data_IF_513057803469
#
_entry.id   IF_513057803469
#
_cell.length_a   1.000
_cell.length_b   1.000
_cell.length_c   1.000
_cell.angle_alpha   90.00
_cell.angle_beta   90.00
_cell.angle_gamma   90.00
#
_symmetry.space_group_name_H-M   'P 1'
#
loop_
_entity.id
_entity.type
_entity.pdbx_description
1 polymer ?
#
# COMPACT_ATOMS: atom_id res chain seq x y z
N UNK A 1 -9.30 -5.02 -12.91
CA UNK A 1 -8.40 -5.66 -11.91
C UNK A 1 -8.14 -4.22 -10.59
N UNK A 2 -8.79 -4.42 -10.04
CA UNK A 2 -9.25 -3.36 -8.68
C UNK A 2 -7.86 -3.00 -7.65
N UNK A 3 -6.93 -2.15 -8.23
CA UNK A 3 -5.20 -2.64 -7.51
C UNK A 3 -5.45 -1.79 -6.34
N UNK A 4 -5.69 -3.10 -5.14
CA UNK A 4 -5.82 -2.29 -3.77
C UNK A 4 -4.87 -0.97 -3.42
N UNK A 5 -5.92 0.25 -3.12
CA UNK A 5 -4.76 1.15 -2.58
C UNK A 5 -4.04 0.66 -1.38
N UNK A 6 -2.80 1.05 -1.45
CA UNK A 6 -1.95 1.09 -0.58
C UNK A 6 -1.32 2.34 0.49
N UNK A 7 -1.37 2.30 1.70
CA UNK A 7 -1.51 3.59 2.59
C UNK A 7 -0.31 3.98 2.36
N UNK A 8 -0.35 5.98 2.55
CA UNK A 8 0.68 6.86 2.69
C UNK A 8 1.76 6.17 3.56
N UNK A 9 2.78 6.18 2.83
CA UNK A 9 4.09 6.00 3.58
C UNK A 9 5.27 5.42 2.66
N UNK A 10 6.79 5.29 3.24
CA UNK A 10 7.81 4.76 2.74
C UNK A 10 7.70 3.06 3.06
N UNK A 11 8.15 2.05 2.34
CA UNK A 11 8.57 0.79 2.30
C UNK A 11 9.58 0.79 1.26
N UNK A 12 10.09 -0.93 1.98
CA UNK A 12 11.51 -1.56 1.45
C UNK A 12 11.21 -2.97 1.37
N UNK A 13 11.07 -3.36 0.30
CA UNK A 13 10.92 -4.93 -0.23
C UNK A 13 12.21 -5.31 -0.99
N UNK A 14 12.45 -6.80 -1.13
CA UNK A 14 13.39 -7.02 -1.94
C UNK A 14 13.14 -6.83 -3.09
N UNK A 15 14.09 -6.83 -4.24
CA UNK A 15 13.78 -6.69 -5.73
C UNK A 15 13.04 -8.24 -5.85
N UNK A 16 12.35 -7.75 -6.87
CA UNK A 16 11.41 -9.24 -7.17
C UNK A 16 12.52 -10.13 -8.11
N UNK A 17 13.47 -9.83 -8.06
CA UNK A 17 14.12 -10.71 -9.28
C UNK A 17 15.60 -11.08 -8.92
N UNK A 18 16.03 -9.82 -7.72
CA UNK A 18 17.24 -10.56 -6.90
C UNK A 18 16.19 -10.21 -5.70
N UNK A 19 15.87 -11.32 -4.68
CA UNK A 19 15.96 -10.80 -3.54
C UNK A 19 16.99 -10.84 -2.41
N UNK A 20 18.43 -11.01 -2.57
CA UNK A 20 19.37 -10.46 -1.74
C UNK A 20 19.52 -8.87 -1.95
N UNK A 21 18.81 -7.96 -2.98
CA UNK A 21 18.87 -6.37 -2.78
C UNK A 21 17.67 -5.95 -2.70
N UNK A 22 17.59 -5.06 -1.61
CA UNK A 22 17.11 -4.70 -0.69
C UNK A 22 16.24 -2.86 -1.96
N UNK A 23 15.22 -2.63 -2.12
CA UNK A 23 14.54 -1.55 -2.75
C UNK A 23 13.54 -0.84 -1.99
N UNK A 24 13.54 0.58 -2.40
CA UNK A 24 13.14 1.77 -0.97
C UNK A 24 11.74 2.24 -2.01
N UNK A 25 10.99 2.28 -1.84
CA UNK A 25 9.47 3.18 -2.51
C UNK A 25 9.23 4.16 -1.05
N UNK A 26 8.31 5.41 -1.91
CA UNK A 26 7.40 6.18 -1.45
C UNK A 26 6.18 5.73 -2.32
N UNK A 27 4.69 5.69 -1.38
CA UNK A 27 3.62 6.21 -1.60
C UNK A 27 2.72 7.17 -1.92
N UNK A 28 2.24 7.29 -2.49
CA UNK A 28 1.37 8.79 -1.87
C UNK A 28 -0.26 8.38 -2.39
N UNK A 29 -0.75 8.91 -1.92
CA UNK A 29 -2.91 8.40 -1.61
C UNK A 29 -3.25 9.71 -3.03
N UNK A 30 -2.38 10.49 -2.92
CA UNK A 30 -2.80 12.00 -4.07
C UNK A 30 -2.43 11.72 -5.07
N UNK A 31 -1.55 10.40 -5.24
CA UNK A 31 -1.21 9.81 -6.58
C UNK A 31 -1.54 8.52 -7.18
N UNK A 32 -2.97 8.22 -6.51
CA UNK A 32 -3.29 6.86 -6.64
C UNK A 32 -2.72 6.13 -6.18
N UNK A 33 -1.98 5.88 -5.41
CA UNK A 33 -0.94 5.31 -5.03
C UNK A 33 0.58 4.84 -5.85
N UNK A 34 0.77 5.62 -6.96
CA UNK A 34 1.77 5.10 -7.36
C UNK A 34 3.40 5.04 -6.93
N UNK A 35 4.04 3.96 -6.91
CA UNK A 35 5.39 4.28 -6.27
C UNK A 35 6.54 4.64 -6.85
N UNK A 36 7.15 5.89 -6.00
CA UNK A 36 8.07 6.26 -6.61
C UNK A 36 9.16 5.99 -6.00
N UNK A 37 10.65 5.71 -6.29
CA UNK A 37 11.74 5.20 -5.42
C UNK A 37 11.87 6.37 -4.65
N UNK A 38 12.48 5.84 -3.73
CA UNK A 38 12.90 6.43 -2.48
C UNK A 38 14.81 6.05 -2.11
N UNK A 39 16.08 6.68 -1.90
CA UNK A 39 15.82 8.41 -1.93
C UNK A 39 15.51 8.83 -3.31
N UNK A 40 14.83 10.12 -3.89
CA UNK A 40 14.38 10.69 -4.74
C UNK A 40 15.64 10.27 -5.77
N UNK A 41 15.68 10.38 -7.09
CA UNK A 41 16.21 9.71 -7.81
C UNK A 41 17.27 8.59 -7.85
N UNK A 42 16.55 7.47 -6.77
CA UNK A 42 16.91 5.99 -7.01
C UNK A 42 16.33 5.12 -7.92
N UNK A 43 17.42 4.38 -8.86
CA UNK A 43 17.07 3.57 -9.55
C UNK A 43 16.78 2.14 -9.45
N UNK A 44 15.64 1.60 -9.13
CA UNK A 44 15.26 0.39 -9.30
C UNK A 44 14.60 -1.14 -10.61
N UNK A 45 15.40 -2.23 -10.30
CA UNK A 45 14.13 -2.86 -11.36
C UNK A 45 14.93 -2.65 -12.73
N UNK A 46 13.99 -3.25 -13.49
CA UNK A 46 14.56 -2.95 -15.26
C UNK A 46 14.66 -1.51 -15.68
N UNK A 47 15.42 -0.82 -16.37
CA UNK A 47 15.73 0.13 -16.49
C UNK A 47 15.74 0.25 -18.74
N UNK A 48 15.53 0.66 -19.48
CA UNK A 48 15.30 0.95 -20.61
C UNK A 48 16.52 2.28 -21.04
N UNK A 49 17.58 1.80 -21.57
CA UNK A 49 18.20 2.79 -22.14
C UNK A 49 18.33 2.92 -23.39
N UNK A 50 18.49 4.12 -24.14
CA UNK A 50 18.93 4.46 -25.61
C UNK A 50 19.35 3.59 -26.19
N UNK A 51 20.59 3.02 -25.92
CA UNK A 51 21.43 1.65 -26.08
C UNK A 51 20.82 0.28 -26.90
N UNK A 52 19.38 0.24 -25.81
CA UNK A 52 18.92 -1.25 -26.00
C UNK A 52 17.96 -1.06 -26.83
N UNK A 53 17.58 0.09 -27.56
CA UNK A 53 16.59 0.25 -28.60
C UNK A 53 16.85 -0.37 -30.17
N UNK A 54 16.81 -1.44 -30.23
CA UNK A 54 16.74 -1.78 -31.67
C UNK A 54 17.19 -1.05 -32.63
N UNK A 55 18.00 -1.04 -33.50
CA UNK A 55 18.61 -0.13 -34.81
C UNK A 55 17.89 -0.01 -35.79
N UNK A 56 17.48 1.37 -36.12
CA UNK A 56 16.84 1.72 -37.28
C UNK A 56 14.94 2.29 -36.73
N UNK A 57 14.79 2.16 -35.64
CA UNK A 57 13.39 2.10 -35.18
C UNK A 57 13.28 3.95 -35.01
N UNK A 58 12.17 4.03 -35.75
CA UNK A 58 11.71 6.05 -35.94
C UNK A 58 10.61 5.74 -35.31
N UNK A 59 9.76 7.34 -35.59
CA UNK A 59 8.70 7.79 -35.26
C UNK A 59 7.65 6.75 -34.55
N UNK A 60 6.80 6.22 -34.86
CA UNK A 60 5.49 5.56 -34.42
C UNK A 60 6.00 4.31 -34.16
N UNK A 61 6.42 3.00 -34.61
CA UNK A 61 7.22 2.02 -34.18
C UNK A 61 8.66 2.17 -33.61
N UNK A 62 9.38 3.03 -33.15
CA UNK A 62 9.92 3.53 -31.49
C UNK A 62 8.82 3.51 -30.11
N UNK A 63 7.46 3.99 -30.49
CA UNK A 63 6.87 4.37 -29.49
C UNK A 63 6.34 3.17 -29.37
N UNK A 64 6.11 2.23 -30.26
CA UNK A 64 5.10 1.19 -29.55
C UNK A 64 6.03 0.03 -29.20
N UNK A 65 7.49 -0.28 -30.18
CA UNK A 65 8.45 -0.71 -29.43
C UNK A 65 8.62 -0.67 -27.70
N UNK A 66 8.75 1.03 -27.43
CA UNK A 66 8.54 1.41 -26.10
C UNK A 66 7.88 0.87 -25.08
N UNK A 67 6.31 0.92 -25.63
CA UNK A 67 5.08 0.96 -24.93
C UNK A 67 5.16 -0.65 -24.74
N UNK A 68 5.75 -1.56 -25.57
CA UNK A 68 5.62 -2.78 -25.25
C UNK A 68 6.73 -3.68 -24.25
N UNK A 69 7.56 -2.47 -24.21
CA UNK A 69 9.31 -3.14 -23.42
C UNK A 69 8.29 -2.92 -22.06
N UNK A 70 7.83 -1.63 -21.97
CA UNK A 70 7.59 -0.96 -20.35
C UNK A 70 5.98 -2.21 -19.81
N UNK A 71 5.36 -2.50 -21.12
CA UNK A 71 4.13 -3.62 -20.54
C UNK A 71 4.81 -5.15 -20.52
N UNK A 72 5.37 -5.68 -21.48
CA UNK A 72 6.37 -6.77 -20.86
C UNK A 72 7.10 -7.05 -20.07
N UNK A 73 7.83 -6.25 -19.47
CA UNK A 73 9.39 -6.09 -18.62
C UNK A 73 8.79 -5.21 -17.27
N UNK A 74 8.50 -3.68 -17.48
CA UNK A 74 8.65 -2.69 -16.40
C UNK A 74 7.16 -2.72 -15.42
N UNK A 75 6.24 -3.05 -15.76
CA UNK A 75 4.98 -3.23 -15.39
C UNK A 75 4.86 -4.49 -14.61
N UNK A 76 4.94 -5.70 -15.34
CA UNK A 76 5.08 -7.09 -14.00
C UNK A 76 5.98 -6.75 -12.79
N UNK A 77 7.01 -5.90 -13.27
CA UNK A 77 8.31 -6.02 -12.12
C UNK A 77 7.69 -4.63 -10.85
N UNK A 78 7.15 -3.55 -11.16
CA UNK A 78 6.41 -2.51 -10.35
C UNK A 78 5.49 -3.26 -9.77
N UNK A 79 4.45 -4.38 -10.23
CA UNK A 79 3.35 -5.10 -9.83
C UNK A 79 3.85 -5.99 -8.67
N UNK A 80 4.85 -6.63 -9.18
CA UNK A 80 5.61 -7.32 -7.97
C UNK A 80 6.10 -6.77 -6.84
N UNK A 81 6.72 -5.37 -7.11
CA UNK A 81 6.78 -4.75 -5.62
C UNK A 81 5.48 -4.42 -4.71
N UNK A 82 4.77 -3.82 -6.09
CA UNK A 82 3.31 -3.22 -5.49
C UNK A 82 3.02 -4.50 -4.30
N UNK A 83 2.74 -5.95 -4.95
CA UNK A 83 2.00 -6.77 -4.24
C UNK A 83 2.82 -7.18 -3.04
N UNK A 84 4.09 -7.10 -2.96
CA UNK A 84 4.97 -7.29 -1.60
C UNK A 84 4.46 -6.57 -0.73
N UNK A 85 4.38 -4.93 -0.95
CA UNK A 85 3.92 -4.18 0.11
C UNK A 85 2.55 -4.42 0.32
N UNK A 86 1.89 -4.90 -0.31
CA UNK A 86 0.22 -5.00 -0.48
C UNK A 86 0.03 -6.36 0.69
N UNK A 87 1.18 -7.54 0.29
CA UNK A 87 1.09 -8.42 1.41
C UNK A 87 1.43 -7.93 2.77
N UNK A 88 2.29 -7.19 3.10
CA UNK A 88 2.47 -7.06 4.73
C UNK A 88 3.57 -5.57 4.59
N UNK A 89 2.17 -4.11 4.98
CA UNK A 89 2.75 -3.15 4.06
C UNK A 89 3.32 -2.49 5.42
N UNK A 90 2.86 -3.10 6.95
CA UNK A 90 3.58 -2.62 8.32
C UNK A 90 5.18 -3.27 8.14
N UNK A 91 5.39 -4.76 8.12
CA UNK A 91 6.79 -4.87 8.06
C UNK A 91 7.76 -4.53 6.95
N UNK A 92 7.11 -3.76 5.41
CA UNK A 92 7.52 -3.11 4.26
C UNK A 92 8.11 -1.91 5.48
N UNK A 93 7.48 -0.92 5.97
CA UNK A 93 7.57 -0.18 6.97
C UNK A 93 8.85 -0.08 7.32
N UNK A 94 8.67 -1.41 8.21
CA UNK A 94 9.86 -1.36 9.83
C UNK A 94 10.86 -1.66 8.43
N UNK A 95 11.16 -2.69 7.64
CA UNK A 95 12.42 -2.42 6.87
C UNK A 95 12.79 -1.34 5.79
N UNK A 96 12.00 -0.56 5.61
CA UNK A 96 12.52 0.28 5.39
C UNK A 96 13.57 1.47 6.44
N UNK A 97 12.82 1.52 7.68
CA UNK A 97 13.38 2.25 8.91
C UNK A 97 14.75 1.33 9.65
N UNK A 98 14.61 0.36 9.10
CA UNK A 98 15.76 -0.26 9.36
C UNK A 98 17.11 -0.63 8.62
N UNK A 99 16.53 -0.57 7.19
CA UNK A 99 17.43 -0.24 6.07
C UNK A 99 18.04 1.14 6.37
N UNK A 100 17.34 2.25 6.41
CA UNK A 100 17.51 3.99 6.04
C UNK A 100 17.60 4.36 7.32
N UNK A 101 17.38 4.05 8.56
CA UNK A 101 17.28 4.56 9.69
C UNK A 101 16.91 5.97 9.62
N UNK A 102 15.20 6.30 8.69
CA UNK A 102 14.33 7.09 8.54
C UNK A 102 13.16 6.43 9.13
N UNK A 103 12.03 7.59 9.22
CA UNK A 103 10.55 7.53 9.50
C UNK A 103 10.05 6.76 8.66
N UNK A 104 8.85 5.77 8.41
CA UNK A 104 8.54 5.06 7.41
C UNK A 104 7.13 5.88 6.85
N UNK A 105 6.91 6.89 7.32
CA UNK A 105 5.78 7.86 7.60
C UNK A 105 6.56 8.92 6.91
N UNK A 106 6.93 9.72 7.47
CA UNK A 106 7.58 11.26 7.35
C UNK A 106 8.95 11.11 6.46
N UNK A 107 9.67 9.92 6.76
CA UNK A 107 11.28 10.13 6.68
C UNK A 107 12.37 10.98 7.08
N UNK A 108 11.70 11.37 8.02
CA UNK A 108 12.59 12.19 9.17
C UNK A 108 13.92 10.85 10.02
N UNK A 109 15.16 11.43 10.16
CA UNK A 109 16.02 10.25 10.61
C UNK A 109 15.30 10.12 11.65
N UNK A 110 15.73 8.46 12.20
CA UNK A 110 15.26 8.01 13.37
C UNK A 110 16.60 8.32 13.87
N UNK A 111 16.92 9.08 15.59
CA UNK A 111 17.87 9.30 16.06
C UNK A 111 18.16 8.52 17.46
N UNK A 112 16.81 8.09 17.77
CA UNK A 112 16.76 7.28 19.25
C UNK A 112 16.36 6.14 19.27
N UNK A 113 17.26 5.19 19.88
CA UNK A 113 16.69 3.17 19.70
C UNK A 113 15.05 2.92 19.30
N UNK A 114 14.35 3.33 20.29
CA UNK A 114 13.03 3.19 20.74
C UNK A 114 12.81 3.61 19.05
N UNK A 115 12.72 4.58 18.36
CA UNK A 115 12.11 5.48 17.53
C UNK A 115 12.34 4.09 15.90
N UNK A 116 13.72 3.62 15.98
CA UNK A 116 14.27 2.99 15.07
C UNK A 116 13.83 1.56 14.81
N UNK A 117 13.60 1.12 16.32
CA UNK A 117 13.00 0.17 16.58
C UNK A 117 11.82 -0.28 16.13
N UNK A 118 10.40 0.75 16.35
CA UNK A 118 9.39 1.16 15.89
C UNK A 118 9.33 1.39 14.70
N UNK A 119 10.59 1.76 13.77
CA UNK A 119 10.31 2.55 12.73
C UNK A 119 9.45 3.85 12.53
N UNK A 120 9.30 4.37 13.43
CA UNK A 120 8.44 5.84 13.64
C UNK A 120 8.71 6.47 14.50
N UNK A 121 9.17 7.81 14.17
CA UNK A 121 9.16 8.92 14.93
C UNK A 121 7.99 9.31 15.70
N UNK A 122 8.72 10.15 16.62
CA UNK A 122 7.52 10.17 18.08
C UNK A 122 6.32 11.08 17.68
N UNK A 123 6.30 11.98 16.73
CA UNK A 123 5.30 12.58 16.32
C UNK A 123 3.79 11.54 15.56
N UNK A 124 5.03 10.47 14.60
CA UNK A 124 4.42 9.75 13.76
C UNK A 124 3.85 8.42 14.25
N UNK A 125 4.08 8.40 15.70
CA UNK A 125 3.60 7.63 16.94
C UNK A 125 2.69 7.68 17.23
N UNK A 126 2.29 9.05 17.84
CA UNK A 126 1.14 9.82 18.12
C UNK A 126 -0.05 9.73 16.98
N UNK A 127 0.21 10.00 16.04
CA UNK A 127 -0.74 10.05 14.69
C UNK A 127 -1.73 8.38 14.93
N UNK A 128 -0.10 7.64 14.33
CA UNK A 128 -0.92 6.34 14.06
C UNK A 128 -1.57 5.87 15.22
N UNK A 129 -1.20 5.82 16.31
CA UNK A 129 -2.12 5.62 17.64
C UNK A 129 -3.75 6.26 17.47
N UNK A 130 -3.73 7.43 17.18
CA UNK A 130 -5.05 8.38 17.17
C UNK A 130 -5.70 7.63 15.71
N UNK A 131 -4.88 7.66 15.06
CA UNK A 131 -5.85 6.73 13.93
C UNK A 131 -6.24 5.54 13.67
N UNK A 132 -5.71 4.43 14.19
CA UNK A 132 -5.93 3.01 15.03
C UNK A 132 -7.31 3.40 15.96
N UNK A 133 -6.82 4.20 17.27
CA UNK A 133 -8.15 4.49 18.08
C UNK A 133 -9.28 4.96 17.47
N UNK A 134 -9.31 5.86 16.20
CA UNK A 134 -10.74 5.89 15.42
C UNK A 134 -11.11 5.13 15.09
N UNK A 135 -10.13 3.76 14.13
CA UNK A 135 -10.43 2.97 13.45
C UNK A 135 -11.34 1.32 14.12
N UNK A 136 -10.82 1.45 15.17
CA UNK A 136 -11.66 0.48 16.13
C UNK A 136 -13.02 0.92 16.55
N UNK A 137 -13.05 2.62 17.57
CA UNK A 137 -14.37 3.20 17.35
C UNK A 137 -15.55 2.88 16.23
N UNK A 138 -14.63 3.18 15.09
CA UNK A 138 -15.93 2.91 13.61
C UNK A 138 -16.34 1.66 13.55
N UNK A 139 -15.35 0.80 13.65
CA UNK A 139 -15.93 -1.06 13.59
C UNK A 139 -16.75 -1.04 14.64
N UNK A 140 -16.58 -0.45 15.83
CA UNK A 140 -17.71 -1.18 16.92
C UNK A 140 -18.83 -0.59 16.69
N UNK A 141 -19.25 0.50 15.95
CA UNK A 141 -19.87 1.69 15.42
C UNK A 141 -20.87 0.79 14.51
N UNK A 142 -20.40 0.09 13.31
CA UNK A 142 -20.72 -0.71 12.82
C UNK A 142 -21.40 -1.74 12.76
N UNK A 143 -21.17 -2.35 13.63
CA UNK A 143 -21.50 -3.87 14.06
C UNK A 143 -22.12 -3.60 15.35
N UNK A 144 -22.93 -2.83 16.33
CA UNK A 144 -23.64 -2.27 16.64
C UNK A 144 -25.08 -1.62 16.03
N UNK A 145 -24.90 -0.68 14.74
CA UNK A 145 -25.57 -1.06 14.08
C UNK A 145 -26.42 -2.15 13.47
N UNK A 146 -25.59 -2.99 12.72
CA UNK A 146 -25.45 -4.31 12.45
C UNK A 146 -26.30 -5.33 13.33
N UNK A 147 -25.96 -5.43 14.84
CA UNK A 147 -27.02 -5.97 15.89
C UNK A 147 -28.24 -5.15 15.72
N UNK A 148 -28.03 -4.00 15.75
CA UNK A 148 -29.99 -3.50 16.09
C UNK A 148 -30.10 -3.40 14.84
N UNK A 149 -29.86 -3.71 13.47
CA UNK A 149 -30.72 -4.12 12.47
C UNK A 149 -31.24 -5.64 12.60
N UNK A 150 -30.50 -6.63 12.83
CA UNK A 150 -31.04 -7.92 13.08
C UNK A 150 -31.83 -7.96 14.10
N UNK A 151 -32.05 -7.27 15.46
CA UNK A 151 -32.51 -7.30 16.59
C UNK A 151 -34.29 -6.94 15.71
N UNK A 152 -34.03 -5.74 15.25
CA UNK A 152 -34.94 -5.37 14.61
C UNK A 152 -35.87 -6.25 13.65
N UNK A 153 -35.60 -6.81 13.19
CA UNK A 153 -35.76 -8.07 12.00
C UNK A 153 -36.68 -9.12 12.74
N UNK A 154 -36.17 -9.40 13.43
CA UNK A 154 -36.07 -10.81 13.93
C UNK A 154 -37.37 -10.30 15.21
N UNK A 155 -37.29 -8.90 16.02
CA UNK A 155 -39.08 -8.69 16.40
C UNK A 155 -39.61 -8.61 15.61
N UNK A 156 -39.66 -8.37 14.16
CA UNK A 156 -40.61 -8.43 13.47
C UNK A 156 -41.74 -9.19 12.83
N UNK A 157 -40.88 -10.68 13.04
CA UNK A 157 -41.85 -11.31 12.64
C UNK A 157 -42.60 -12.33 13.87
N UNK A 158 -42.88 -11.89 14.98
CA UNK A 158 -44.35 -12.00 15.89
C UNK A 158 -44.88 -11.47 15.65
N UNK A 159 -45.48 -11.56 14.40
CA UNK A 159 -47.12 -11.02 14.25
C UNK A 159 -48.24 -12.11 14.99
N UNK A 160 -48.96 -12.08 15.78
CA UNK A 160 -49.96 -12.63 16.15
C UNK A 160 -50.82 -13.25 15.62
N UNK A 161 -51.06 -14.46 14.97
CA UNK A 161 -52.37 -15.03 14.21
C UNK A 161 -53.43 -14.48 14.58
N UNK A 162 -54.04 -14.21 13.55
CA UNK A 162 -55.54 -13.37 14.40
C UNK A 162 -56.57 -14.27 14.27
N UNK A 163 -56.68 -13.96 15.84
CA UNK A 163 -57.73 -14.96 15.94
C UNK A 163 -58.97 -15.39 15.92
N UNK A 164 -59.19 -16.65 14.73
CA UNK A 164 -60.14 -17.28 14.70
C UNK A 164 -61.43 -17.29 15.45
N UNK A 165 -62.52 -16.58 16.03
CA UNK A 165 -63.42 -16.58 16.79
C UNK A 165 -64.71 -16.52 15.95
N UNK A 166 -65.28 -18.11 15.89
CA UNK A 166 -66.53 -18.59 15.46
C UNK A 166 -67.87 -17.82 14.84
#
# INVERSE_FOLDING_TARGET
>A
MTTTPLPDGYYAVPDPDDPTTTTCWRVKDDSGGALAASPSGAHYGPALYKRDLPKGLRGRERGEWITAWYQTVRHPWDRKVREAIAADPEAAGLRFAEYTHHCCRCNQPLTVPASQAAGLGPDCVEIVRAKAARGAVLADSATARQRAIVDRATRTDLVPAPNGGA
#
